data_IF_671629600122
#
_entry.id   IF_671629600122
#
_cell.length_a   1.000
_cell.length_b   1.000
_cell.length_c   1.000
_cell.angle_alpha   90.00
_cell.angle_beta   90.00
_cell.angle_gamma   90.00
#
_symmetry.space_group_name_H-M   'P 1'
#
loop_
_entity.id
_entity.type
_entity.pdbx_description
1 polymer ?
#
# COMPACT_ATOMS: atom_id res chain seq x y z
N UNK A 1 45.80 28.17 -40.34
CA UNK A 1 44.78 26.88 -39.94
C UNK A 1 43.83 27.46 -39.38
N UNK A 2 42.74 27.58 -39.70
CA UNK A 2 41.52 28.18 -39.40
C UNK A 2 40.69 26.94 -37.95
N UNK A 3 40.98 27.82 -36.73
CA UNK A 3 40.29 26.69 -35.73
C UNK A 3 38.90 26.90 -35.64
N UNK A 4 38.06 26.18 -36.35
CA UNK A 4 36.57 26.53 -35.90
C UNK A 4 35.91 26.12 -34.43
N UNK A 5 36.13 26.75 -33.57
CA UNK A 5 35.11 27.00 -32.56
C UNK A 5 33.93 26.45 -33.10
N UNK A 6 33.84 25.22 -32.16
CA UNK A 6 32.73 24.43 -32.14
C UNK A 6 31.83 25.36 -31.42
N UNK A 7 30.61 25.72 -32.12
CA UNK A 7 29.09 26.30 -31.69
C UNK A 7 28.77 25.61 -30.28
N UNK A 8 28.06 26.15 -29.70
CA UNK A 8 27.62 25.73 -28.37
C UNK A 8 26.41 24.97 -28.97
N UNK A 9 26.35 23.86 -28.45
CA UNK A 9 24.69 23.50 -28.47
C UNK A 9 23.81 24.34 -27.96
N UNK A 10 22.66 24.80 -28.98
CA UNK A 10 21.80 25.94 -27.93
C UNK A 10 20.46 24.55 -27.20
N UNK A 11 21.28 24.89 -25.93
CA UNK A 11 20.08 24.40 -25.25
C UNK A 11 18.75 24.41 -25.61
N UNK A 12 17.44 24.08 -25.80
CA UNK A 12 16.38 24.43 -26.01
C UNK A 12 16.20 25.70 -24.57
N UNK A 13 15.06 26.78 -24.79
CA UNK A 13 15.17 27.04 -23.65
C UNK A 13 14.01 26.22 -22.77
N UNK A 14 14.14 26.97 -21.54
CA UNK A 14 13.45 26.46 -20.19
C UNK A 14 12.12 25.93 -20.43
N UNK A 15 11.10 26.56 -20.82
CA UNK A 15 10.21 26.47 -21.35
C UNK A 15 10.05 25.16 -22.42
N UNK A 16 10.63 25.25 -23.22
CA UNK A 16 10.04 24.21 -23.96
C UNK A 16 10.98 22.63 -23.74
N UNK A 17 11.94 22.82 -23.08
CA UNK A 17 12.24 21.95 -22.44
C UNK A 17 10.88 20.75 -21.31
N UNK A 18 10.26 21.75 -20.69
CA UNK A 18 9.56 21.49 -19.44
C UNK A 18 8.23 20.60 -20.65
N UNK A 19 7.85 21.35 -21.66
CA UNK A 19 6.80 20.98 -22.96
C UNK A 19 7.15 19.59 -23.45
N UNK A 20 8.42 19.67 -23.87
CA UNK A 20 9.64 18.20 -24.51
C UNK A 20 9.24 16.87 -23.12
N UNK A 21 9.40 17.72 -21.60
CA UNK A 21 9.60 16.19 -21.12
C UNK A 21 8.11 15.67 -20.47
N UNK A 22 7.50 16.70 -20.76
CA UNK A 22 5.38 16.34 -20.38
C UNK A 22 5.52 15.40 -21.57
N UNK A 23 5.78 16.07 -23.12
CA UNK A 23 5.74 15.03 -23.97
C UNK A 23 5.84 13.74 -23.85
N UNK A 24 7.63 13.79 -23.44
CA UNK A 24 8.10 11.99 -23.35
C UNK A 24 7.18 11.44 -22.07
N UNK A 25 6.83 12.22 -21.23
CA UNK A 25 5.69 11.69 -19.93
C UNK A 25 4.68 10.98 -20.74
N UNK A 26 3.96 12.01 -21.08
CA UNK A 26 2.66 11.33 -21.91
C UNK A 26 2.58 9.94 -23.25
N UNK A 27 3.97 9.85 -23.55
CA UNK A 27 4.51 9.06 -24.13
C UNK A 27 5.10 7.84 -23.11
N UNK A 28 4.92 7.88 -22.16
CA UNK A 28 5.58 6.38 -22.03
C UNK A 28 7.16 7.05 -21.74
N UNK A 29 7.97 7.53 -22.27
CA UNK A 29 9.46 8.06 -22.50
C UNK A 29 9.77 8.05 -21.16
N UNK A 30 9.72 7.87 -19.90
CA UNK A 30 9.79 7.87 -18.16
C UNK A 30 11.51 8.27 -18.27
N UNK A 31 12.53 7.24 -18.79
CA UNK A 31 13.92 7.73 -18.79
C UNK A 31 14.16 9.51 -19.51
N UNK A 32 13.37 9.59 -20.38
CA UNK A 32 14.27 10.74 -21.43
C UNK A 32 13.29 12.08 -20.55
N UNK A 33 12.22 11.81 -19.93
CA UNK A 33 11.25 12.81 -19.15
C UNK A 33 11.74 12.50 -18.11
N UNK A 34 12.20 11.99 -17.30
CA UNK A 34 13.03 12.05 -16.04
C UNK A 34 14.17 13.01 -15.88
N UNK A 35 15.33 12.76 -17.02
CA UNK A 35 16.53 13.46 -17.39
C UNK A 35 16.12 14.99 -17.64
N UNK A 36 15.34 15.73 -18.34
CA UNK A 36 14.68 17.06 -18.47
C UNK A 36 14.34 17.27 -17.40
N UNK A 37 13.20 16.88 -16.42
CA UNK A 37 12.61 17.34 -15.04
C UNK A 37 13.73 17.51 -14.77
N UNK A 38 14.58 16.70 -13.90
CA UNK A 38 15.82 16.49 -12.75
C UNK A 38 16.65 17.80 -13.56
N UNK A 39 16.80 18.38 -14.64
CA UNK A 39 17.71 18.99 -15.42
C UNK A 39 17.03 21.02 -14.74
N UNK A 40 15.43 20.71 -14.90
CA UNK A 40 14.83 21.98 -14.84
C UNK A 40 14.46 22.09 -13.36
N UNK A 41 14.36 21.29 -12.20
CA UNK A 41 13.98 21.04 -10.85
C UNK A 41 15.02 21.02 -10.19
N UNK A 42 16.65 21.05 -10.71
CA UNK A 42 17.39 21.53 -9.82
C UNK A 42 17.79 22.72 -10.17
N UNK A 43 17.54 23.57 -11.28
CA UNK A 43 17.16 25.10 -11.52
C UNK A 43 16.42 25.73 -10.99
N UNK A 44 15.20 25.73 -10.87
CA UNK A 44 13.61 26.44 -10.82
C UNK A 44 12.86 25.80 -9.47
N UNK A 45 13.14 24.88 -8.96
CA UNK A 45 12.47 24.07 -7.75
C UNK A 45 11.04 24.12 -8.64
N UNK A 46 10.56 22.76 -9.38
CA UNK A 46 9.65 22.54 -10.04
C UNK A 46 8.12 23.42 -8.57
N UNK A 47 7.06 22.96 -9.70
CA UNK A 47 5.79 23.07 -8.95
C UNK A 47 5.63 21.54 -8.28
N UNK A 48 4.32 21.55 -7.40
CA UNK A 48 4.39 19.95 -7.21
C UNK A 48 3.79 19.14 -8.04
N UNK A 49 2.81 19.49 -9.47
CA UNK A 49 2.44 18.76 -9.81
C UNK A 49 3.66 18.16 -10.76
N UNK A 50 5.04 18.54 -11.57
CA UNK A 50 5.96 18.06 -12.16
C UNK A 50 6.83 17.51 -11.39
N UNK A 51 7.34 17.61 -10.03
CA UNK A 51 7.43 16.84 -8.71
C UNK A 51 7.15 15.71 -8.39
N UNK A 52 5.34 15.59 -9.07
CA UNK A 52 4.84 14.20 -8.37
C UNK A 52 4.92 13.67 -10.30
N UNK A 53 5.38 14.28 -11.41
CA UNK A 53 5.69 13.20 -12.76
C UNK A 53 7.16 12.92 -12.08
N UNK A 54 7.97 13.56 -11.76
CA UNK A 54 9.52 12.85 -11.50
C UNK A 54 9.20 11.71 -10.44
N UNK A 55 8.46 11.86 -9.60
CA UNK A 55 8.04 10.40 -8.93
C UNK A 55 7.31 9.44 -9.48
N UNK A 56 6.78 9.54 -10.84
CA UNK A 56 5.91 8.64 -11.34
C UNK A 56 7.14 8.46 -12.52
N UNK A 57 7.85 8.67 -12.84
CA UNK A 57 9.21 8.30 -13.76
C UNK A 57 9.96 7.70 -12.92
N UNK A 58 10.26 7.67 -11.57
CA UNK A 58 10.79 6.89 -11.07
C UNK A 58 10.22 5.95 -10.85
N UNK A 59 9.08 5.37 -10.36
CA UNK A 59 8.21 4.62 -9.91
C UNK A 59 8.46 3.40 -11.44
N UNK A 60 8.22 4.03 -12.42
CA UNK A 60 8.23 3.38 -13.51
C UNK A 60 9.68 3.16 -13.97
N UNK A 61 10.45 3.76 -13.53
CA UNK A 61 12.15 3.06 -13.88
C UNK A 61 12.01 1.65 -11.88
N UNK A 62 11.54 1.44 -11.55
CA UNK A 62 11.82 0.90 -10.35
C UNK A 62 12.83 1.36 -9.18
N UNK A 63 12.53 2.66 -9.40
CA UNK A 63 13.53 3.63 -8.81
C UNK A 63 12.91 4.06 -7.12
N UNK A 64 12.29 2.39 -6.27
CA UNK A 64 11.47 3.15 -5.70
C UNK A 64 11.29 4.08 -4.43
N UNK A 65 12.71 4.18 -4.17
CA UNK A 65 13.45 4.66 -2.92
C UNK A 65 13.69 6.77 -3.48
N UNK A 66 13.64 6.31 -4.74
CA UNK A 66 13.51 8.04 -5.26
C UNK A 66 12.35 8.51 -5.48
N UNK A 67 11.41 7.20 -5.96
CA UNK A 67 9.69 7.73 -6.38
C UNK A 67 9.01 8.15 -4.62
N UNK A 68 9.47 7.15 -3.75
CA UNK A 68 8.93 7.74 -2.69
C UNK A 68 9.64 9.70 -1.61
N UNK A 69 10.65 9.18 -2.17
CA UNK A 69 11.19 10.66 -1.44
C UNK A 69 10.33 12.18 -2.17
N UNK A 70 10.37 12.21 -3.72
CA UNK A 70 9.28 12.90 -4.49
C UNK A 70 7.64 12.96 -4.10
N UNK A 71 7.22 11.40 -4.22
CA UNK A 71 5.66 11.39 -3.94
C UNK A 71 5.42 11.98 -2.51
N UNK A 72 6.16 11.39 -1.28
CA UNK A 72 5.81 11.61 0.39
C UNK A 72 5.75 12.94 0.54
N UNK A 73 6.77 13.74 -0.52
CA UNK A 73 6.82 15.04 -0.47
C UNK A 73 5.60 16.00 -0.73
N UNK A 74 5.44 15.62 -2.18
CA UNK A 74 4.37 16.44 -2.70
C UNK A 74 3.04 15.95 -2.44
N UNK A 75 2.95 14.86 -2.17
CA UNK A 75 1.31 14.34 -1.68
C UNK A 75 0.42 15.44 -1.10
N UNK A 76 0.74 15.61 0.39
CA UNK A 76 0.13 16.90 0.89
C UNK A 76 -0.72 18.00 0.67
N UNK A 77 0.02 18.24 -0.52
CA UNK A 77 0.24 19.86 -1.55
C UNK A 77 -0.78 19.14 -3.17
N UNK A 78 -1.27 18.08 -3.49
CA UNK A 78 -2.08 17.69 -4.76
C UNK A 78 -3.50 17.89 -4.29
N UNK A 79 -3.61 18.01 -3.06
CA UNK A 79 -5.47 18.28 -3.04
C UNK A 79 -6.08 18.99 -4.22
N UNK A 80 -5.73 19.81 -5.05
CA UNK A 80 -6.12 20.61 -5.80
C UNK A 80 -6.37 20.06 -7.35
N UNK A 81 -5.86 19.29 -7.97
CA UNK A 81 -5.27 18.06 -8.70
C UNK A 81 -7.10 17.32 -9.26
N UNK A 82 -7.02 17.16 -10.55
CA UNK A 82 -8.46 16.26 -10.93
C UNK A 82 -8.35 14.88 -9.61
N UNK A 83 -9.14 14.08 -8.78
CA UNK A 83 -9.37 12.77 -8.46
C UNK A 83 -8.82 12.04 -9.00
N UNK A 84 -8.80 11.38 -10.65
CA UNK A 84 -8.21 10.59 -11.08
C UNK A 84 -6.78 10.59 -10.75
N UNK A 85 -6.11 11.79 -11.60
CA UNK A 85 -4.76 12.28 -11.20
C UNK A 85 -4.38 12.07 -10.01
N UNK A 86 -4.83 12.30 -8.88
CA UNK A 86 -4.74 12.00 -7.58
C UNK A 86 -4.51 10.99 -7.60
N UNK A 87 -5.55 9.67 -7.51
CA UNK A 87 -4.83 8.18 -8.02
C UNK A 87 -4.59 7.78 -8.06
N UNK A 88 -3.65 8.05 -9.29
CA UNK A 88 -2.47 7.69 -9.72
C UNK A 88 -0.91 8.04 -9.36
N UNK A 89 -0.66 9.11 -8.84
CA UNK A 89 -0.09 9.37 -7.53
C UNK A 89 0.45 8.67 -6.39
N UNK A 90 -0.97 8.57 -5.67
CA UNK A 90 -1.16 7.77 -4.02
C UNK A 90 -1.10 6.61 -4.70
N UNK A 91 -1.55 5.50 -5.78
CA UNK A 91 -1.32 4.39 -6.66
C UNK A 91 0.40 4.34 -6.48
N UNK A 92 0.75 5.16 -7.38
CA UNK A 92 2.35 4.90 -7.15
C UNK A 92 3.07 5.14 -6.30
N UNK A 93 2.95 5.87 -4.79
CA UNK A 93 3.66 6.00 -3.83
C UNK A 93 3.40 4.96 -2.93
N UNK A 94 1.90 4.69 -3.14
CA UNK A 94 1.59 3.32 -2.18
C UNK A 94 2.87 1.77 -2.70
N UNK A 95 2.60 1.74 -4.18
CA UNK A 95 3.41 0.70 -4.55
C UNK A 95 5.03 0.61 -4.42
N UNK A 96 5.55 2.04 -4.42
CA UNK A 96 6.73 2.26 -3.97
C UNK A 96 7.33 2.08 -2.59
N UNK A 97 6.58 2.41 -1.77
CA UNK A 97 6.42 1.34 -0.37
C UNK A 97 6.09 0.75 -0.09
N UNK A 98 5.38 -0.06 -1.13
CA UNK A 98 5.15 -2.24 -0.92
C UNK A 98 6.21 -2.16 -1.38
N UNK A 99 6.99 -2.17 -2.27
CA UNK A 99 8.23 -2.67 -2.93
C UNK A 99 9.17 -2.84 -2.27
N UNK A 100 9.43 -1.02 -0.91
CA UNK A 100 10.76 -1.18 0.35
C UNK A 100 10.11 -2.31 1.16
N UNK A 101 9.22 -2.89 0.93
CA UNK A 101 8.76 -3.58 1.87
C UNK A 101 8.18 -2.95 3.33
N UNK A 102 7.42 -1.75 2.66
CA UNK A 102 7.30 -0.52 3.71
C UNK A 102 5.93 -0.83 4.12
N UNK A 103 5.54 -1.57 4.09
CA UNK A 103 3.93 -2.27 4.10
C UNK A 103 2.93 -0.52 5.22
N UNK A 104 3.21 -0.92 6.12
CA UNK A 104 2.86 0.07 7.11
C UNK A 104 2.83 2.01 6.51
N UNK A 105 3.36 1.71 5.73
CA UNK A 105 3.77 3.62 4.78
C UNK A 105 2.89 3.24 3.83
N UNK A 106 2.77 1.84 2.99
CA UNK A 106 2.26 1.94 1.44
C UNK A 106 0.24 2.36 2.17
N UNK A 107 0.29 2.02 3.14
CA UNK A 107 -1.04 1.20 3.42
C UNK A 107 -2.37 2.93 3.68
N UNK A 108 -1.87 4.25 3.81
CA UNK A 108 -2.14 5.47 3.81
C UNK A 108 -2.32 5.49 2.64
N UNK A 109 -1.28 5.39 1.69
CA UNK A 109 -1.64 5.70 0.59
C UNK A 109 -2.68 4.73 -0.91
N UNK A 110 -2.66 3.92 -0.40
CA UNK A 110 -3.54 2.86 -1.11
C UNK A 110 -5.24 3.18 0.04
N UNK A 111 -5.10 3.66 0.33
CA UNK A 111 -6.79 4.31 1.53
C UNK A 111 -7.13 5.57 0.67
N UNK A 112 -5.67 6.58 0.18
CA UNK A 112 -6.35 7.85 -0.57
C UNK A 112 -6.56 7.97 -1.87
N UNK A 113 -6.25 6.28 -2.14
CA UNK A 113 -6.32 6.11 -3.50
C UNK A 113 -7.45 5.97 -3.63
N UNK A 114 -8.13 5.08 -2.91
CA UNK A 114 -9.60 4.31 -2.97
C UNK A 114 -10.50 5.67 -2.80
N UNK A 115 -10.26 6.93 -2.25
CA UNK A 115 -11.29 7.68 -2.61
C UNK A 115 -11.40 8.54 -3.22
N UNK A 116 -10.56 8.39 -4.52
CA UNK A 116 -10.47 8.81 -5.68
C UNK A 116 -10.52 8.53 -7.20
N UNK A 117 -10.12 7.04 -7.42
CA UNK A 117 -9.82 6.31 -8.01
C UNK A 117 -11.21 5.72 -8.74
N UNK A 118 -10.88 5.38 -10.00
CA UNK A 118 -12.17 4.80 -10.58
C UNK A 118 -12.93 3.74 -9.73
N UNK A 119 -14.06 2.97 -9.76
CA UNK A 119 -14.19 1.95 -9.12
C UNK A 119 -14.05 0.30 -9.95
N UNK A 120 -13.69 1.06 -11.41
CA UNK A 120 -13.10 -0.30 -11.41
C UNK A 120 -11.53 -0.75 -11.42
N UNK A 121 -10.67 -0.02 -10.79
CA UNK A 121 -9.59 -0.11 -9.67
C UNK A 121 -9.15 -0.42 -8.72
N UNK A 122 -10.34 -0.11 -7.69
CA UNK A 122 -10.55 -0.86 -6.50
C UNK A 122 -10.71 -2.30 -6.07
N UNK A 123 -10.49 -2.87 -6.60
CA UNK A 123 -10.39 -4.16 -6.68
C UNK A 123 -8.99 -4.59 -6.37
N UNK A 124 -8.25 -4.12 -7.56
CA UNK A 124 -6.36 -3.98 -7.59
C UNK A 124 -5.63 -3.73 -6.12
N UNK A 125 -6.44 -2.32 -5.87
CA UNK A 125 -6.17 -1.24 -4.74
C UNK A 125 -6.40 -2.15 -3.29
N UNK A 126 -7.69 -2.72 -3.08
CA UNK A 126 -7.92 -3.97 -1.97
C UNK A 126 -7.44 -4.39 -2.14
N UNK A 127 -6.67 -5.39 -3.28
CA UNK A 127 -5.88 -6.70 -3.06
C UNK A 127 -4.46 -6.06 -2.44
N UNK A 128 -4.15 -4.99 -2.71
CA UNK A 128 -2.75 -4.50 -2.23
C UNK A 128 -2.49 -4.59 -0.68
N UNK A 129 -3.84 -3.76 -0.45
CA UNK A 129 -4.20 -3.17 0.62
C UNK A 129 -4.14 -5.01 1.65
N UNK A 130 -5.11 -5.63 1.34
CA UNK A 130 -4.75 -6.89 1.65
C UNK A 130 -3.56 -7.39 2.20
N UNK A 131 -2.35 -7.73 0.78
CA UNK A 131 -1.26 -7.96 1.25
C UNK A 131 -0.64 -6.92 2.15
N UNK A 132 -0.37 -5.80 2.38
CA UNK A 132 -0.33 -5.09 3.22
C UNK A 132 -0.43 -5.37 4.72
N UNK A 133 -1.64 -5.26 4.83
CA UNK A 133 -2.03 -6.12 6.25
C UNK A 133 -1.64 -7.66 6.26
N UNK A 134 -1.55 -8.61 5.55
CA UNK A 134 -1.25 -9.74 5.73
C UNK A 134 0.19 -9.64 6.30
N UNK A 135 0.81 -8.99 5.44
CA UNK A 135 2.55 -8.64 5.92
C UNK A 135 3.03 -8.23 7.55
N UNK A 136 2.02 -7.51 7.59
CA UNK A 136 1.47 -6.78 9.40
C UNK A 136 0.90 -8.01 10.43
N UNK A 137 0.69 -8.97 9.53
CA UNK A 137 -0.16 -10.08 10.66
C UNK A 137 -1.64 -9.44 11.01
N UNK A 138 -2.37 -8.31 10.27
CA UNK A 138 -3.57 -7.55 10.62
C UNK A 138 -4.71 -8.61 10.24
N UNK A 139 -4.47 -10.01 10.50
CA UNK A 139 -5.58 -10.80 9.62
C UNK A 139 -7.15 -10.29 9.78
N UNK A 140 -7.54 -9.88 10.50
CA UNK A 140 -8.50 -9.35 10.03
C UNK A 140 -9.02 -8.53 9.17
N UNK A 141 -8.31 -7.45 9.26
CA UNK A 141 -8.12 -6.85 8.61
C UNK A 141 -7.56 -6.76 6.63
N UNK A 142 -6.87 -7.82 7.00
CA UNK A 142 -6.43 -8.65 5.20
C UNK A 142 -7.54 -9.44 4.91
N UNK A 143 -8.36 -10.18 5.55
CA UNK A 143 -9.65 -10.95 5.21
C UNK A 143 -10.44 -9.94 4.71
N UNK A 144 -10.86 -8.86 5.38
CA UNK A 144 -11.89 -7.64 4.50
C UNK A 144 -11.27 -7.12 3.94
N UNK A 145 -10.73 -6.71 3.53
CA UNK A 145 -9.67 -5.88 2.00
C UNK A 145 -9.61 -6.94 1.04
N UNK A 146 -9.41 -8.06 1.58
CA UNK A 146 -9.94 -9.62 0.17
C UNK A 146 -10.96 -9.50 -0.20
N UNK A 147 -12.36 -9.41 0.81
CA UNK A 147 -13.61 -9.42 0.49
C UNK A 147 -13.75 -8.56 -0.49
N UNK A 148 -13.86 -7.34 -0.02
CA UNK A 148 -13.81 -5.89 -1.07
C UNK A 148 -13.45 -6.41 -2.40
N UNK A 149 -11.61 -6.75 -2.28
CA UNK A 149 -11.26 -6.68 -3.80
C UNK A 149 -12.02 -8.43 -4.35
N UNK A 150 -13.07 -8.94 -4.16
CA UNK A 150 -13.58 -10.14 -4.54
C UNK A 150 -15.02 -9.56 -5.00
N UNK A 151 -15.74 -8.22 -4.21
CA UNK A 151 -16.89 -7.76 -5.05
C UNK A 151 -16.08 -7.12 -6.06
N UNK A 152 -15.30 -6.29 -6.07
CA UNK A 152 -15.20 -4.93 -7.10
C UNK A 152 -14.47 -5.83 -8.56
N UNK A 153 -14.10 -7.34 -8.04
CA UNK A 153 -13.41 -7.91 -9.31
C UNK A 153 -14.91 -8.60 -9.72
N UNK A 154 -15.53 -9.29 -8.98
CA UNK A 154 -16.61 -9.81 -9.59
C UNK A 154 -17.94 -8.50 -10.45
N UNK A 155 -18.41 -7.43 -9.94
CA UNK A 155 -18.78 -6.47 -10.44
C UNK A 155 -17.89 -5.72 -11.71
N UNK A 156 -17.00 -5.80 -11.93
CA UNK A 156 -16.27 -5.20 -13.02
C UNK A 156 -15.80 -6.70 -13.89
N UNK A 157 -15.99 -7.38 -14.17
CA UNK A 157 -15.36 -8.71 -14.47
C UNK A 157 -14.66 -9.02 -16.00
N UNK A 158 -14.95 -7.95 -16.76
CA UNK A 158 -14.85 -7.31 -18.16
C UNK A 158 -13.76 -7.29 -18.42
N UNK A 159 -12.95 -6.96 -17.39
CA UNK A 159 -11.37 -7.15 -17.13
C UNK A 159 -10.44 -7.67 -17.74
N UNK A 160 -9.10 -7.77 -18.89
CA UNK A 160 -8.41 -8.75 -18.71
C UNK A 160 -7.58 -9.08 -17.63
N UNK A 161 -7.20 -10.59 -17.44
CA UNK A 161 -6.55 -11.52 -15.94
C UNK A 161 -7.48 -11.06 -14.40
N UNK A 162 -8.46 -10.62 -14.67
CA UNK A 162 -9.34 -10.42 -13.42
C UNK A 162 -9.16 -11.92 -12.78
N UNK A 163 -9.75 -12.92 -13.33
CA UNK A 163 -10.04 -14.49 -13.11
C UNK A 163 -8.77 -14.90 -12.25
N UNK A 164 -7.86 -14.68 -12.94
CA UNK A 164 -6.62 -15.40 -11.86
C UNK A 164 -6.41 -14.41 -10.38
N UNK A 165 -6.37 -13.11 -10.87
CA UNK A 165 -6.43 -12.37 -9.51
C UNK A 165 -7.22 -12.11 -8.11
N UNK A 166 -8.71 -12.77 -9.10
CA UNK A 166 -9.49 -13.08 -7.85
C UNK A 166 -9.55 -14.71 -7.44
N UNK A 167 -9.38 -15.28 -8.11
CA UNK A 167 -8.55 -16.69 -7.61
C UNK A 167 -7.85 -16.50 -6.19
N UNK A 168 -6.32 -15.81 -6.19
CA UNK A 168 -5.94 -15.57 -5.99
C UNK A 168 -6.11 -14.66 -4.40
N UNK A 169 -7.08 -13.71 -4.56
CA UNK A 169 -7.63 -13.13 -3.31
C UNK A 169 -9.07 -13.96 -2.57
N UNK A 170 -9.30 -15.10 -3.37
CA UNK A 170 -10.43 -16.03 -2.28
C UNK A 170 -9.12 -16.57 -1.67
N UNK A 171 -8.46 -16.88 -2.31
CA UNK A 171 -7.64 -18.01 -1.74
C UNK A 171 -6.48 -17.57 -0.15
N UNK A 172 -6.07 -15.87 -0.65
CA UNK A 172 -5.71 -15.29 0.51
C UNK A 172 -6.82 -15.16 1.46
N UNK A 173 -7.83 -14.82 1.46
CA UNK A 173 -8.63 -14.39 2.08
C UNK A 173 -8.95 -15.82 2.88
N UNK A 174 -9.30 -16.71 2.32
CA UNK A 174 -9.57 -18.27 3.50
C UNK A 174 -7.79 -18.38 4.31
N UNK A 175 -6.90 -18.07 3.70
CA UNK A 175 -5.60 -18.47 4.82
C UNK A 175 -5.74 -17.00 6.25
N UNK A 176 -6.38 -15.75 5.69
CA UNK A 176 -6.51 -15.10 6.65
C UNK A 176 -7.39 -15.62 7.52
N UNK A 177 -8.56 -16.39 7.16
CA UNK A 177 -9.74 -16.65 8.23
C UNK A 177 -8.86 -17.96 8.94
N UNK A 178 -8.10 -18.76 8.13
CA UNK A 178 -7.95 -19.66 8.91
C UNK A 178 -6.54 -19.41 10.52
N UNK A 179 -6.46 -18.27 9.90
CA UNK A 179 -5.05 -17.80 11.07
C UNK A 179 -6.12 -17.15 12.44
N UNK A 180 -7.01 -16.84 11.94
CA UNK A 180 -8.04 -15.34 12.74
C UNK A 180 -8.35 -16.72 13.77
N UNK A 181 -8.72 -18.13 12.85
CA UNK A 181 -9.63 -18.99 13.55
C UNK A 181 -8.43 -19.53 14.51
N UNK A 182 -7.19 -20.12 14.05
CA UNK A 182 -6.10 -20.34 14.93
C UNK A 182 -5.93 -19.58 16.10
N UNK A 183 -5.66 -18.22 16.39
CA UNK A 183 -5.67 -17.56 17.00
C UNK A 183 -7.01 -17.40 18.42
N UNK A 184 -8.32 -17.78 17.63
CA UNK A 184 -9.38 -18.01 18.30
C UNK A 184 -9.23 -19.17 19.32
N UNK A 185 -8.83 -19.91 18.46
CA UNK A 185 -8.64 -21.36 19.24
C UNK A 185 -7.73 -21.19 20.29
N UNK A 186 -6.33 -20.69 20.08
CA UNK A 186 -5.20 -20.55 21.04
C UNK A 186 -5.56 -20.05 22.40
N UNK A 187 -6.28 -18.72 22.17
CA UNK A 187 -7.37 -18.40 23.37
C UNK A 187 -8.03 -18.76 24.05
N UNK A 188 -8.68 -19.28 23.33
CA UNK A 188 -10.07 -20.20 23.92
C UNK A 188 -9.44 -21.42 25.31
N UNK A 189 -8.04 -22.29 24.51
CA UNK A 189 -7.33 -22.99 25.27
C UNK A 189 -7.07 -22.30 26.72
N UNK A 190 -6.37 -20.97 26.20
CA UNK A 190 -5.63 -20.39 27.37
C UNK A 190 -6.78 -20.15 28.41
N UNK A 191 -7.86 -19.51 27.97
CA UNK A 191 -8.99 -19.26 28.65
C UNK A 191 -9.49 -20.55 29.75
N UNK A 192 -9.31 -21.35 29.22
CA UNK A 192 -9.94 -22.80 29.77
C UNK A 192 -8.58 -23.36 30.71
N UNK A 193 -7.71 -23.43 30.21
CA UNK A 193 -6.34 -23.10 31.28
C UNK A 193 -6.47 -22.53 32.48
N UNK A 194 -6.62 -21.55 32.28
CA UNK A 194 -6.45 -20.62 33.48
C UNK A 194 -7.48 -20.93 34.71
N UNK A 195 -8.78 -20.93 34.01
CA UNK A 195 -9.80 -21.17 34.26
C UNK A 195 -9.64 -22.81 35.57
N UNK A 196 -9.24 -23.94 35.06
CA UNK A 196 -8.60 -24.86 35.38
C UNK A 196 -7.46 -24.50 36.33
N UNK A 197 -7.03 -23.55 36.65
CA UNK A 197 -5.44 -23.51 37.70
C UNK A 197 -6.20 -22.98 38.31
N UNK A 198 -7.18 -21.72 38.20
CA UNK A 198 -7.65 -21.23 39.60
C UNK A 198 -8.36 -22.12 40.23
N UNK A 199 -9.37 -22.97 40.04
CA UNK A 199 -10.03 -24.27 40.36
C UNK A 199 -9.52 -24.71 41.45
N UNK A 200 -8.50 -25.76 40.89
CA UNK A 200 -7.14 -26.47 41.50
C UNK A 200 -6.60 -25.35 42.74
N UNK A 201 -6.34 -23.91 42.40
CA UNK A 201 -6.46 -23.44 43.68
C UNK A 201 -7.04 -23.20 44.43
N UNK A 202 -8.00 -22.75 44.34
CA UNK A 202 -9.61 -23.06 44.99
C UNK A 202 -9.47 -23.85 45.96
N UNK A 203 -9.65 -25.25 45.38
CA UNK A 203 -9.98 -26.36 45.56
C UNK A 203 -8.52 -26.67 47.37
N UNK A 204 -7.16 -26.29 46.72
CA UNK A 204 -6.06 -26.53 47.69
C UNK A 204 -6.31 -25.82 48.92
N UNK A 205 -6.88 -24.40 48.93
CA UNK A 205 -6.89 -23.63 49.56
C UNK A 205 -8.20 -23.80 51.09
N UNK A 206 -9.54 -24.94 50.64
CA UNK A 206 -10.36 -25.06 51.38
C UNK A 206 -9.39 -26.45 52.53
N UNK A 207 -9.79 -25.69 53.83
CA UNK A 207 -9.04 -26.59 54.73
C UNK A 207 -9.95 -27.82 55.01
N UNK A 208 -9.11 -28.89 55.10
CA UNK A 208 -10.27 -30.90 55.16
C UNK A 208 -10.96 -30.35 56.11
N UNK A 209 -10.44 -30.06 57.06
CA UNK A 209 -11.69 -29.62 58.49
C UNK A 209 -13.20 -29.16 58.51
N UNK A 210 -12.78 -28.19 57.44
CA UNK A 210 -14.47 -27.92 57.13
C UNK A 210 -15.71 -28.56 56.31
N UNK A 211 -15.26 -29.68 55.99
CA UNK A 211 -15.81 -30.80 55.53
C UNK A 211 -16.61 -31.88 56.26
N UNK A 212 -16.42 -32.43 58.13
CA UNK A 212 -16.17 -33.28 58.65
C UNK A 212 -17.42 -32.82 59.89
N UNK A 213 -18.40 -31.74 59.79
CA UNK A 213 -18.60 -31.46 60.84
C UNK A 213 -20.67 -31.84 60.85
N UNK A 214 -20.85 -32.30 60.22
CA UNK A 214 -22.52 -33.13 59.72
C UNK A 214 -22.53 -34.37 59.52
N UNK A 215 -22.25 -34.92 60.74
CA UNK A 215 -22.47 -36.59 60.83
C UNK A 215 -22.67 -37.21 62.48
N UNK A 216 -22.83 -36.49 63.34
CA UNK A 216 -23.15 -37.27 64.64
C UNK A 216 -24.24 -36.23 65.53
N UNK A 217 -25.59 -36.74 65.13
CA UNK A 217 -26.55 -36.98 65.91
C UNK A 217 -27.51 -38.05 66.31
#
# INVERSE_FOLDING_TARGET
>A
MSILSVSAQTTDPDPILLDKAVAYFNSEKYHEALLIFQQLDKRYKLNDRFRAYIGLCYYNEWEYKSATKYLDEVTPRLTMLAPHERSVYYFANAESHFQLQEYKLAIPFYEQALTVCYDNEKGEIYYRLGLCYMFGSEWEKARDAYAHCEEFFRKYRSIPDVEARLTQAINMRKGCQAKINEKLAIDSIARAKAIEDSLRAIAASVPLDSIYTEKYI
#
